data_IF_394092834945
#
_entry.id   IF_394092834945
#
_cell.length_a   1.000
_cell.length_b   1.000
_cell.length_c   1.000
_cell.angle_alpha   90.00
_cell.angle_beta   90.00
_cell.angle_gamma   90.00
#
_symmetry.space_group_name_H-M   'P 1'
#
loop_
_entity.id
_entity.type
_entity.pdbx_description
1 polymer ?
#
# COMPACT_ATOMS: atom_id res chain seq x y z
N UNK A 1 16.46 2.98 11.53
CA UNK A 1 17.24 3.12 10.34
C UNK A 1 15.49 3.23 9.15
N UNK A 2 14.05 3.95 9.38
CA UNK A 2 13.50 3.94 8.31
C UNK A 2 13.33 4.16 6.98
N UNK A 3 14.41 5.33 6.72
CA UNK A 3 14.20 5.77 5.41
C UNK A 3 14.90 4.61 4.19
N UNK A 4 15.62 3.57 4.87
CA UNK A 4 15.75 2.49 3.62
C UNK A 4 14.42 1.71 3.64
N UNK A 5 13.58 1.11 4.74
CA UNK A 5 12.42 0.75 4.38
C UNK A 5 11.39 1.22 3.33
N UNK A 6 11.39 2.57 3.50
CA UNK A 6 10.50 3.38 3.24
C UNK A 6 10.69 3.41 1.44
N UNK A 7 12.06 3.88 1.27
CA UNK A 7 12.71 3.84 -0.14
C UNK A 7 11.65 2.49 -1.10
N UNK A 8 12.11 1.63 -0.19
CA UNK A 8 11.91 -0.22 -0.90
C UNK A 8 10.40 -0.28 -1.02
N UNK A 9 9.90 0.71 -0.70
CA UNK A 9 7.89 0.24 -0.52
C UNK A 9 7.95 1.43 -1.85
N UNK A 10 8.10 2.48 -1.60
CA UNK A 10 8.03 3.29 -2.41
C UNK A 10 8.58 2.64 -4.11
N UNK A 11 9.69 2.09 -4.03
CA UNK A 11 10.42 1.54 -5.27
C UNK A 11 9.13 0.31 -5.52
N UNK A 12 8.48 -0.29 -5.13
CA UNK A 12 8.35 -1.65 -4.90
C UNK A 12 6.69 -1.22 -5.59
N UNK A 13 6.20 -0.25 -5.22
CA UNK A 13 4.96 0.09 -5.55
C UNK A 13 5.05 0.81 -6.90
N UNK A 14 6.26 1.43 -7.46
CA UNK A 14 6.63 1.64 -8.78
C UNK A 14 6.26 0.86 -9.75
N UNK A 15 7.44 -0.44 -8.96
CA UNK A 15 7.38 -1.31 -10.05
C UNK A 15 6.38 -2.24 -10.60
N UNK A 16 5.26 -2.41 -9.50
CA UNK A 16 4.05 -2.86 -9.47
C UNK A 16 3.00 -2.12 -10.66
N UNK A 17 2.95 -0.60 -10.40
CA UNK A 17 2.31 0.08 -11.32
C UNK A 17 2.83 0.33 -12.71
N UNK A 18 4.55 -0.11 -12.49
CA UNK A 18 4.95 -0.26 -14.27
C UNK A 18 4.52 -1.09 -15.47
N UNK A 19 4.71 -1.99 -14.27
CA UNK A 19 3.80 -3.91 -14.83
C UNK A 19 2.65 -3.89 -15.26
N UNK A 20 1.69 -2.76 -14.34
CA UNK A 20 0.31 -3.34 -14.36
C UNK A 20 0.05 -2.33 -15.88
N UNK A 21 0.67 -0.92 -16.26
CA UNK A 21 1.09 -0.24 -17.08
C UNK A 21 1.44 -0.72 -18.65
N UNK A 22 2.28 -2.03 -18.06
CA UNK A 22 2.48 -2.48 -19.70
C UNK A 22 1.90 -4.02 -20.01
N UNK A 23 0.83 -3.59 -19.23
CA UNK A 23 -0.42 -4.86 -19.26
C UNK A 23 -0.17 -6.25 -18.77
N UNK A 24 0.88 -6.27 -17.73
CA UNK A 24 1.12 -7.22 -17.06
C UNK A 24 -0.04 -7.89 -15.99
N UNK A 25 -0.47 -9.03 -16.03
CA UNK A 25 -1.87 -9.15 -14.94
C UNK A 25 -0.90 -9.94 -13.42
N UNK A 26 -1.83 -9.10 -12.65
CA UNK A 26 -1.82 -9.27 -11.26
C UNK A 26 -0.88 -11.16 -10.98
N UNK A 27 -1.13 -11.96 -12.16
CA UNK A 27 -0.49 -13.42 -10.67
C UNK A 27 0.89 -13.26 -11.17
N UNK A 28 1.25 -12.77 -12.50
CA UNK A 28 2.45 -12.27 -13.27
C UNK A 28 3.30 -11.99 -12.12
N UNK A 29 2.81 -10.80 -11.98
CA UNK A 29 3.38 -9.30 -10.84
C UNK A 29 4.15 -10.48 -9.77
N UNK A 30 3.30 -11.06 -9.26
CA UNK A 30 2.84 -11.54 -7.72
C UNK A 30 3.85 -12.95 -8.13
N UNK A 31 4.53 -12.83 -9.00
CA UNK A 31 5.03 -14.47 -9.60
C UNK A 31 6.34 -13.77 -9.54
N UNK A 32 6.66 -12.83 -10.15
CA UNK A 32 8.04 -12.10 -10.43
C UNK A 32 8.27 -11.44 -9.08
N UNK A 33 7.84 -10.70 -8.05
CA UNK A 33 8.11 -10.59 -6.59
C UNK A 33 8.15 -11.92 -5.83
N UNK A 34 8.02 -12.99 -5.82
CA UNK A 34 8.28 -14.32 -5.36
C UNK A 34 9.50 -14.88 -5.54
N UNK A 35 9.52 -14.70 -6.58
CA UNK A 35 11.32 -15.29 -7.26
C UNK A 35 12.24 -14.21 -6.86
N UNK A 36 11.73 -12.89 -6.14
CA UNK A 36 13.28 -12.35 -5.89
C UNK A 36 12.91 -12.43 -4.45
N UNK A 37 12.05 -13.10 -3.89
CA UNK A 37 12.11 -13.07 -2.19
C UNK A 37 10.78 -12.14 -2.06
N UNK A 38 10.39 -11.45 -2.28
CA UNK A 38 9.15 -10.77 -1.87
C UNK A 38 7.97 -11.32 -1.95
N UNK A 39 7.38 -11.58 -0.84
CA UNK A 39 6.25 -12.45 -0.82
C UNK A 39 5.08 -11.24 -0.46
N UNK A 40 4.79 -11.60 -2.13
CA UNK A 40 3.45 -10.99 -2.09
C UNK A 40 2.26 -11.67 -2.81
N UNK A 41 0.82 -11.23 -2.80
CA UNK A 41 -0.42 -12.12 -3.20
C UNK A 41 -0.79 -11.71 -4.70
N UNK A 42 -1.64 -12.15 -5.80
CA UNK A 42 -2.22 -11.49 -6.59
C UNK A 42 -2.96 -10.71 -5.73
N UNK A 43 -3.78 -10.90 -4.88
CA UNK A 43 -5.00 -9.89 -4.53
C UNK A 43 -4.23 -8.64 -3.92
N UNK A 44 -3.28 -8.94 -3.31
CA UNK A 44 -2.37 -7.61 -2.80
C UNK A 44 -2.34 -6.89 -3.87
N UNK A 45 -1.57 -7.00 -5.04
CA UNK A 45 -1.27 -6.29 -6.24
C UNK A 45 -2.74 -5.59 -6.67
N UNK A 46 -3.79 -6.91 -6.98
CA UNK A 46 -4.84 -6.10 -7.52
C UNK A 46 -5.25 -4.84 -6.88
N UNK A 47 -5.40 -4.91 -5.27
CA UNK A 47 -5.67 -3.63 -4.07
C UNK A 47 -4.60 -2.71 -4.32
N UNK A 48 -3.53 -3.11 -4.38
CA UNK A 48 -2.57 -1.91 -4.36
C UNK A 48 -3.11 -0.79 -5.87
N UNK A 49 -3.21 -1.67 -7.43
CA UNK A 49 -3.49 -1.13 -8.53
C UNK A 49 -4.50 -0.26 -8.62
N UNK A 50 -5.45 -0.85 -7.70
CA UNK A 50 -6.91 -0.15 -7.04
C UNK A 50 -6.79 0.93 -6.27
N UNK A 51 -6.45 0.81 -5.19
CA UNK A 51 -6.08 1.98 -4.30
C UNK A 51 -5.05 2.99 -5.65
N UNK A 52 -4.00 2.67 -6.28
CA UNK A 52 -2.76 3.96 -6.35
C UNK A 52 -3.46 5.00 -6.86
N UNK A 53 -4.76 5.75 -7.37
CA UNK A 53 -5.05 6.86 -8.05
C UNK A 53 -5.94 7.86 -6.42
N UNK A 54 -6.45 6.69 -5.67
CA UNK A 54 -6.94 7.23 -5.06
C UNK A 54 -5.96 7.87 -3.48
N UNK A 55 -4.99 7.07 -3.16
CA UNK A 55 -3.92 6.92 -2.51
C UNK A 55 -2.81 8.02 -3.02
N UNK A 56 -2.57 8.33 -4.21
CA UNK A 56 -1.65 9.37 -4.91
C UNK A 56 -2.10 10.64 -4.83
N UNK A 57 -3.58 10.87 -4.58
CA UNK A 57 -4.15 12.47 -4.95
C UNK A 57 -4.05 12.92 -3.95
N UNK A 58 -4.02 12.89 -2.61
CA UNK A 58 -3.68 13.56 -1.36
C UNK A 58 -3.29 12.89 -0.63
N UNK A 59 -2.17 12.98 0.55
CA UNK A 59 -1.84 12.24 1.78
C UNK A 59 -3.03 12.97 2.56
N UNK A 60 -3.40 12.02 3.40
CA UNK A 60 -4.25 12.65 4.47
C UNK A 60 -3.44 13.19 5.82
N UNK A 61 -3.90 14.40 6.55
CA UNK A 61 -3.24 15.00 7.29
C UNK A 61 -3.01 14.38 8.74
N UNK A 62 -1.87 14.57 8.97
CA UNK A 62 -1.81 14.16 10.29
C UNK A 62 -2.16 14.64 11.95
N UNK A 63 -2.88 15.69 11.41
CA UNK A 63 -3.61 15.98 12.53
C UNK A 63 -4.90 15.20 12.45
N UNK A 64 -5.43 14.83 11.85
CA UNK A 64 -6.81 14.03 11.22
C UNK A 64 -6.36 12.11 11.76
N UNK A 65 -5.78 12.09 11.46
CA UNK A 65 -4.92 10.47 12.19
C UNK A 65 -4.45 10.37 13.90
N UNK A 66 -4.17 11.70 14.22
CA UNK A 66 -3.48 11.98 15.44
C UNK A 66 -4.73 12.01 16.15
N UNK A 67 -5.96 12.33 16.06
CA UNK A 67 -7.89 12.59 16.41
C UNK A 67 -8.10 11.49 16.95
N UNK A 68 -8.01 10.72 15.09
CA UNK A 68 -8.93 9.23 15.32
C UNK A 68 -8.22 8.10 16.66
N UNK A 69 -6.69 8.45 16.69
CA UNK A 69 -5.67 7.24 17.82
C UNK A 69 -6.32 7.78 18.72
N UNK A 70 -6.34 8.97 19.21
CA UNK A 70 -6.56 9.45 20.83
C UNK A 70 -8.38 9.16 20.79
N UNK A 71 -9.31 9.02 20.23
CA UNK A 71 -10.41 8.58 20.40
C UNK A 71 -10.54 7.17 20.66
N UNK A 72 -9.62 6.84 19.50
CA UNK A 72 -9.68 4.77 20.32
C UNK A 72 -9.11 4.80 21.20
N UNK A 73 -7.66 5.11 21.87
CA UNK A 73 -7.03 5.00 23.21
C UNK A 73 -7.65 5.18 24.49
N UNK A 74 -8.66 6.40 24.09
CA UNK A 74 -10.10 6.60 24.85
C UNK A 74 -11.36 5.95 25.07
N UNK A 75 -11.24 4.81 24.39
CA UNK A 75 -12.08 3.29 23.97
C UNK A 75 -13.49 4.12 23.67
N UNK A 76 -13.54 5.08 22.66
CA UNK A 76 -14.19 5.97 21.37
C UNK A 76 -14.60 5.46 20.70
N UNK A 77 -14.78 3.91 20.54
CA UNK A 77 -15.61 3.20 19.32
C UNK A 77 -17.26 2.31 20.15
N UNK A 78 -17.68 3.14 20.98
CA UNK A 78 -19.05 2.17 21.38
C UNK A 78 -19.73 1.97 19.46
N UNK A 79 -19.81 0.82 18.84
CA UNK A 79 -20.05 0.50 17.92
C UNK A 79 -21.52 0.40 18.10
N UNK A 80 -22.31 2.00 17.20
CA UNK A 80 -23.88 1.62 16.98
C UNK A 80 -23.81 0.48 15.67
#
# INVERSE_FOLDING_TARGET
MRIQENVRLAGNFNRIRELNEAGVGANTISGLFKDHGINISPDDVRTLIKCDKALTSKSLPKKACKQVIQENELGGFATT
#
